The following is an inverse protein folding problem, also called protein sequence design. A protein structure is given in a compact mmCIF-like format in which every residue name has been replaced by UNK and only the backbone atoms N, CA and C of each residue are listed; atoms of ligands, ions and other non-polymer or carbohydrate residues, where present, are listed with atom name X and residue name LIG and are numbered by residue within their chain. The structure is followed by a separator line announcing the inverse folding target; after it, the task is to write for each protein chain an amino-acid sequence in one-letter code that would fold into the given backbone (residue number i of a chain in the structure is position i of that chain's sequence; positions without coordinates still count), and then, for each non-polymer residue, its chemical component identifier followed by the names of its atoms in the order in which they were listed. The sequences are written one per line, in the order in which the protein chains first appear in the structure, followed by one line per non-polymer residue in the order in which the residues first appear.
data_IF_404360483862
#
_entry.id   IF_404360483862
#
_cell.length_a   1.000
_cell.length_b   1.000
_cell.length_c   1.000
_cell.angle_alpha   90.00
_cell.angle_beta   90.00
_cell.angle_gamma   90.00
#
_symmetry.space_group_name_H-M   'P 1'
#
loop_
_entity.id
_entity.type
_entity.pdbx_description
1 polymer ?
#
# COMPACT_ATOMS: atom_id res chain seq x y z
N UNK A 1 48.72 27.13 41.95
CA UNK A 1 48.96 25.47 41.19
C UNK A 1 47.11 25.64 40.58
N UNK A 2 47.05 25.50 39.44
CA UNK A 2 45.69 25.47 39.24
C UNK A 2 45.32 24.27 38.93
N UNK A 3 44.21 23.56 39.36
CA UNK A 3 43.80 22.48 39.39
C UNK A 3 42.97 21.92 37.75
N UNK A 4 44.19 20.56 36.97
CA UNK A 4 43.15 20.53 35.82
C UNK A 4 42.06 19.61 36.30
N UNK A 5 40.98 19.88 36.04
CA UNK A 5 40.08 18.72 36.39
C UNK A 5 39.66 18.15 35.03
N UNK A 6 40.29 17.17 35.01
CA UNK A 6 39.69 16.05 34.25
C UNK A 6 38.32 15.64 34.57
N UNK A 7 37.74 15.76 33.52
CA UNK A 7 36.34 15.48 33.16
C UNK A 7 36.75 13.68 32.84
N UNK A 8 35.74 13.28 33.69
CA UNK A 8 35.68 11.50 33.60
C UNK A 8 35.25 10.95 32.31
N UNK A 9 36.02 10.16 31.67
CA UNK A 9 35.24 9.48 30.48
C UNK A 9 34.32 9.18 29.71
N UNK A 10 33.00 9.65 31.24
CA UNK A 10 31.85 8.42 31.55
C UNK A 10 30.80 9.67 30.84
N UNK A 11 31.51 11.21 30.30
CA UNK A 11 30.49 11.85 29.35
C UNK A 11 30.14 11.76 27.86
N UNK A 12 30.69 10.20 27.49
CA UNK A 12 30.40 9.51 25.93
C UNK A 12 29.20 9.23 26.42
N UNK A 13 27.90 10.42 25.87
CA UNK A 13 26.81 10.27 25.40
C UNK A 13 26.39 8.60 25.10
N UNK A 14 25.81 8.09 25.97
CA UNK A 14 24.42 6.70 26.18
C UNK A 14 23.31 7.60 25.25
N UNK A 15 23.85 7.95 23.65
CA UNK A 15 22.15 8.12 23.13
C UNK A 15 21.48 6.89 23.45
N UNK A 16 20.45 7.15 24.35
CA UNK A 16 20.03 6.50 24.86
C UNK A 16 18.83 5.48 23.53
N UNK A 17 19.14 4.29 23.09
CA UNK A 17 18.80 3.49 22.27
C UNK A 17 17.29 3.62 22.36
N UNK A 18 16.25 4.42 21.44
CA UNK A 18 14.85 4.53 21.50
C UNK A 18 14.36 3.31 21.37
N UNK A 19 13.52 3.05 22.55
CA UNK A 19 12.30 1.85 22.18
C UNK A 19 12.09 2.09 20.58
N UNK A 20 12.20 0.92 19.63
CA UNK A 20 11.15 1.03 18.29
C UNK A 20 9.55 0.53 18.29
N UNK A 21 8.74 1.08 17.38
CA UNK A 21 7.71 1.20 17.50
C UNK A 21 7.49 0.48 16.01
N UNK A 22 7.08 -0.33 15.36
CA UNK A 22 6.94 -0.86 14.13
C UNK A 22 5.12 -1.09 13.46
N UNK A 23 5.11 0.28 12.20
CA UNK A 23 3.72 0.30 12.45
C UNK A 23 3.04 -0.26 11.25
N UNK A 24 2.43 -1.06 10.88
CA UNK A 24 1.71 -1.79 9.32
C UNK A 24 0.62 -1.08 9.02
N UNK A 25 0.43 -0.37 8.06
CA UNK A 25 -0.34 0.85 7.82
C UNK A 25 -1.43 0.68 6.57
N UNK A 26 -2.14 0.35 6.68
CA UNK A 26 -3.74 -0.15 5.43
C UNK A 26 -4.13 1.24 5.21
N UNK A 27 -4.24 1.73 3.84
CA UNK A 27 -4.78 2.60 3.84
C UNK A 27 -6.40 2.08 2.57
N UNK A 28 -7.22 2.85 2.94
CA UNK A 28 -8.27 2.31 2.20
C UNK A 28 -8.89 3.39 1.32
N UNK A 29 -9.44 3.56 -0.21
CA UNK A 29 -10.34 4.68 -0.38
C UNK A 29 -11.92 4.35 -0.35
N UNK A 30 -12.82 5.56 0.67
CA UNK A 30 -13.71 5.61 1.50
C UNK A 30 -14.55 5.81 0.73
N UNK A 31 -14.73 6.44 -0.33
CA UNK A 31 -15.75 7.43 -0.97
C UNK A 31 -16.42 6.57 -1.31
N UNK A 32 -18.41 7.17 -1.91
CA UNK A 32 -19.31 6.67 -2.25
C UNK A 32 -18.79 6.21 -3.90
N UNK A 33 -18.69 4.65 -3.42
CA UNK A 33 -18.58 3.91 -5.16
C UNK A 33 -18.96 2.60 -4.65
N UNK A 34 -19.64 1.88 -5.60
CA UNK A 34 -20.04 0.67 -5.23
C UNK A 34 -18.99 -0.37 -5.02
N UNK A 35 -17.80 -0.35 -5.28
CA UNK A 35 -16.68 -1.22 -4.84
C UNK A 35 -16.28 -1.05 -3.49
N UNK A 36 -16.44 0.22 -2.87
CA UNK A 36 -16.02 0.90 -1.29
C UNK A 36 -16.55 -0.41 -0.23
N UNK A 37 -17.52 -1.25 0.08
CA UNK A 37 -17.55 -2.28 1.15
C UNK A 37 -16.40 -3.39 0.89
N UNK A 38 -16.12 -4.38 -0.51
CA UNK A 38 -15.27 -4.69 -0.89
C UNK A 38 -14.07 -4.75 -0.39
N UNK A 39 -13.57 -3.36 -1.17
CA UNK A 39 -12.22 -2.76 -0.68
C UNK A 39 -12.32 -2.57 0.52
N UNK A 40 -12.66 -1.99 1.93
CA UNK A 40 -12.72 -1.77 3.41
C UNK A 40 -13.01 -2.96 3.75
N UNK A 41 -13.29 -3.99 3.45
CA UNK A 41 -13.17 -5.44 4.00
C UNK A 41 -11.89 -6.32 3.62
N UNK A 42 -11.77 -6.10 2.63
CA UNK A 42 -10.34 -6.70 2.13
C UNK A 42 -9.14 -5.67 2.85
N UNK A 43 -9.05 -4.79 3.21
CA UNK A 43 -8.06 -3.74 4.01
C UNK A 43 -8.55 -4.64 5.46
N UNK A 44 -9.51 -4.35 5.82
CA UNK A 44 -9.95 -5.28 7.65
C UNK A 44 -9.15 -6.80 7.46
N UNK A 45 -9.47 -7.42 6.45
CA UNK A 45 -8.90 -8.89 6.60
C UNK A 45 -7.35 -8.39 6.66
N UNK A 46 -6.49 -7.66 5.56
CA UNK A 46 -5.35 -7.87 5.61
C UNK A 46 -4.60 -7.38 7.18
N UNK A 47 -5.45 -6.54 7.67
CA UNK A 47 -5.40 -5.70 8.81
C UNK A 47 -5.69 -7.00 10.02
N UNK A 48 -6.54 -7.89 10.18
CA UNK A 48 -6.58 -9.08 10.68
C UNK A 48 -5.71 -10.09 10.46
N UNK A 49 -4.87 -10.47 9.34
CA UNK A 49 -4.12 -11.22 8.98
C UNK A 49 -2.91 -10.78 9.66
N UNK A 50 -2.54 -9.62 9.66
CA UNK A 50 -1.11 -9.34 10.38
C UNK A 50 -1.06 -9.64 11.52
N UNK A 51 -2.41 -9.60 12.33
CA UNK A 51 -2.16 -9.29 13.67
C UNK A 51 -2.53 -10.76 14.49
N UNK A 52 -2.51 -11.54 13.33
CA UNK A 52 -2.85 -12.59 13.76
C UNK A 52 -1.45 -13.96 13.75
N UNK A 53 -0.27 -12.95 13.00
CA UNK A 53 1.26 -13.32 12.91
C UNK A 53 1.60 -13.78 14.02
N UNK A 54 2.05 -15.50 14.18
CA UNK A 54 2.78 -15.98 15.44
C UNK A 54 3.92 -14.91 15.92
N UNK A 55 4.61 -14.07 15.37
CA UNK A 55 5.94 -12.95 15.61
C UNK A 55 5.41 -11.68 16.05
N UNK A 56 3.88 -11.20 15.73
CA UNK A 56 3.22 -9.83 15.96
C UNK A 56 3.10 -9.74 17.73
N UNK A 57 3.68 -8.70 18.43
CA UNK A 57 3.78 -8.08 19.61
C UNK A 57 3.10 -7.39 19.67
N UNK A 58 1.75 -6.71 20.21
CA UNK A 58 0.61 -5.99 20.11
C UNK A 58 1.69 -4.95 21.14
N UNK A 59 2.30 -5.15 21.83
CA UNK A 59 3.50 -3.70 22.66
C UNK A 59 4.15 -3.07 21.70
N UNK A 60 4.76 -3.50 20.97
CA UNK A 60 5.98 -3.00 19.55
C UNK A 60 5.24 -2.86 18.27
N UNK A 61 4.29 -3.78 17.62
CA UNK A 61 3.98 -3.62 16.74
C UNK A 61 2.37 -3.25 16.52
N UNK A 62 1.74 -2.10 15.78
CA UNK A 62 1.03 -1.28 15.74
C UNK A 62 0.13 -1.30 14.08
N UNK A 63 -1.02 -2.04 14.12
CA UNK A 63 -1.66 -2.47 12.76
C UNK A 63 -2.90 -1.49 12.34
N UNK A 64 -3.28 -0.92 11.65
CA UNK A 64 -4.28 0.26 11.15
C UNK A 64 -5.03 -0.02 10.02
N UNK A 65 -6.14 -0.22 10.06
CA UNK A 65 -6.43 0.18 8.56
C UNK A 65 -6.99 2.00 8.57
N UNK A 66 -7.08 2.18 7.45
CA UNK A 66 -7.19 4.04 7.42
C UNK A 66 -8.01 4.03 6.29
N UNK A 67 -9.36 4.58 6.26
CA UNK A 67 -9.96 5.39 5.67
C UNK A 67 -9.20 6.55 4.65
N UNK A 68 -9.12 6.61 4.10
CA UNK A 68 -9.14 8.13 3.03
C UNK A 68 -9.94 8.40 2.37
N UNK A 69 -10.22 9.65 1.73
CA UNK A 69 -11.06 9.85 0.84
C UNK A 69 -10.65 10.70 -0.89
N UNK A 70 -9.04 10.65 -0.55
CA UNK A 70 -8.01 10.96 -1.66
C UNK A 70 -6.73 10.10 -1.46
N UNK A 71 -6.40 9.69 -2.20
CA UNK A 71 -4.96 9.00 -2.20
C UNK A 71 -3.42 9.64 -2.13
N UNK A 72 -3.70 10.97 -2.05
CA UNK A 72 -2.91 12.23 -1.68
C UNK A 72 -3.07 12.37 0.14
N UNK A 73 -4.44 12.04 0.56
CA UNK A 73 -4.36 11.85 2.21
C UNK A 73 -3.11 11.31 2.60
N UNK A 74 -2.87 9.79 2.01
CA UNK A 74 -1.52 8.98 2.32
C UNK A 74 -0.53 10.01 2.72
N UNK A 75 -0.10 10.71 2.27
CA UNK A 75 1.18 11.93 2.01
C UNK A 75 1.02 13.00 3.18
N UNK A 76 -0.23 13.16 3.90
CA UNK A 76 -0.88 14.19 4.81
C UNK A 76 -1.00 12.99 6.20
N UNK A 77 -1.23 11.86 6.01
CA UNK A 77 -1.69 11.27 7.52
C UNK A 77 -0.12 10.66 7.99
N UNK A 78 0.27 9.98 6.77
CA UNK A 78 1.44 9.68 7.67
C UNK A 78 2.33 9.92 8.38
N UNK A 79 3.00 11.53 8.46
CA UNK A 79 3.84 12.45 9.47
C UNK A 79 3.00 12.46 10.19
N UNK A 80 1.62 12.70 10.56
CA UNK A 80 0.26 12.71 12.02
C UNK A 80 0.60 11.06 12.35
N UNK A 81 0.28 10.03 11.63
CA UNK A 81 0.92 8.87 12.61
C UNK A 81 1.91 8.63 12.85
N UNK A 82 2.93 9.04 12.52
CA UNK A 82 4.54 8.86 13.01
C UNK A 82 4.54 10.13 14.31
N UNK A 83 4.21 10.85 14.10
CA UNK A 83 4.41 11.98 15.49
C UNK A 83 3.71 11.86 16.47
N UNK A 84 1.79 10.77 16.38
CA UNK A 84 1.30 10.39 17.58
C UNK A 84 2.14 9.23 18.07
N UNK A 85 2.90 8.31 16.92
CA UNK A 85 3.80 6.80 17.63
C UNK A 85 4.66 7.33 18.14
N UNK A 86 5.19 8.35 17.58
CA UNK A 86 6.75 8.61 18.24
C UNK A 86 7.29 9.06 19.70
N UNK A 87 5.23 9.26 20.37
CA UNK A 87 5.46 9.94 21.74
C UNK A 87 6.38 11.28 21.98
N UNK A 88 6.49 12.50 21.05
CA UNK A 88 7.23 13.36 21.13
C UNK A 88 8.48 12.78 21.26
N UNK A 89 9.01 12.26 20.21
CA UNK A 89 10.39 11.32 19.68
C UNK A 89 10.82 10.37 20.95
N UNK A 90 9.88 10.46 21.74
CA UNK A 90 10.90 8.99 22.45
C UNK A 90 10.34 7.88 22.01
N UNK A 91 9.87 7.27 20.69
CA UNK A 91 10.42 5.97 20.14
C UNK A 91 10.47 6.53 19.03
N UNK A 92 11.32 5.32 17.90
CA UNK A 92 11.77 5.55 17.15
C UNK A 92 10.38 4.67 16.54
N UNK A 93 9.83 4.87 14.99
CA UNK A 93 8.57 4.60 14.09
C UNK A 93 9.13 4.02 13.08
N UNK A 94 9.07 2.81 12.76
CA UNK A 94 9.39 2.23 11.62
C UNK A 94 8.14 1.28 11.03
N UNK A 95 8.16 1.96 9.71
CA UNK A 95 6.97 0.97 9.07
C UNK A 95 7.67 -0.42 8.00
N UNK A 96 6.97 -1.21 8.87
CA UNK A 96 6.92 -2.81 8.10
C UNK A 96 6.23 -2.93 7.36
N UNK A 97 5.07 -1.98 7.06
CA UNK A 97 4.12 -2.28 5.62
C UNK A 97 3.33 -1.35 5.38
N UNK A 98 3.24 -0.79 4.54
CA UNK A 98 1.99 -0.06 3.82
C UNK A 98 1.60 -0.61 2.66
N UNK A 99 0.10 -0.54 2.94
CA UNK A 99 -1.11 -1.42 1.99
C UNK A 99 -1.79 -0.08 1.32
N UNK A 100 -2.10 -0.14 0.05
CA UNK A 100 -3.64 0.68 -0.72
C UNK A 100 -3.99 0.60 -1.23
N UNK A 101 -5.45 -0.07 -0.50
CA UNK A 101 -6.56 -0.66 -1.45
C UNK A 101 -7.51 0.39 -2.05
N UNK A 102 -7.67 0.10 -3.22
CA UNK A 102 -8.49 1.12 -4.12
C UNK A 102 -8.58 0.01 -5.89
N UNK A 103 -9.46 0.59 -6.59
CA UNK A 103 -9.09 0.48 -8.16
C UNK A 103 -8.12 1.48 -8.56
N UNK A 104 -7.46 0.73 -9.35
CA UNK A 104 -6.31 1.20 -10.19
C UNK A 104 -6.40 1.78 -11.21
N UNK A 105 -5.65 2.38 -12.20
CA UNK A 105 -5.70 3.23 -13.40
C UNK A 105 -3.79 2.34 -13.91
N UNK A 106 -3.59 2.74 -15.07
CA UNK A 106 -2.08 2.20 -15.56
C UNK A 106 -1.08 2.84 -14.39
N UNK A 107 -1.26 4.64 -13.85
CA UNK A 107 -0.65 5.31 -12.67
C UNK A 107 -1.22 5.39 -11.65
N UNK A 108 -1.78 3.88 -10.77
CA UNK A 108 -1.51 3.26 -9.51
C UNK A 108 -3.13 3.48 -9.17
N UNK A 109 -3.30 3.43 -7.90
CA UNK A 109 -4.78 3.92 -6.83
C UNK A 109 -5.46 4.94 -7.35
N UNK A 110 -6.50 4.65 -7.59
CA UNK A 110 -7.56 5.81 -8.20
C UNK A 110 -8.39 6.13 -6.72
N UNK A 111 -8.21 8.06 -6.76
CA UNK A 111 -9.81 8.68 -5.76
C UNK A 111 -11.07 8.50 -6.63
N UNK A 112 -12.06 8.29 -6.33
CA UNK A 112 -13.22 7.97 -6.95
C UNK A 112 -13.99 9.40 -7.73
N UNK A 113 -14.28 10.71 -6.30
CA UNK A 113 -15.02 11.51 -6.51
C UNK A 113 -14.40 12.67 -6.28
N UNK A 114 -12.74 12.33 -5.91
CA UNK A 114 -12.08 13.20 -5.48
C UNK A 114 -10.97 13.64 -6.40
N UNK A 115 -10.20 14.78 -6.78
CA UNK A 115 -9.36 15.04 -7.02
C UNK A 115 -8.23 15.04 -6.52
N UNK A 116 -6.80 14.27 -6.36
CA UNK A 116 -5.41 14.45 -6.12
C UNK A 116 -5.09 16.17 -6.08
N UNK A 117 -4.64 16.81 -4.72
CA UNK A 117 -4.43 17.61 -4.74
C UNK A 117 -2.70 17.88 -4.78
N UNK A 118 -2.50 16.95 -4.14
CA UNK A 118 -0.37 16.55 -3.88
C UNK A 118 -0.28 15.89 -5.29
N UNK A 119 0.28 16.45 -6.30
CA UNK A 119 0.70 15.99 -8.00
C UNK A 119 0.13 14.91 -8.48
N UNK A 120 -0.92 15.55 -8.99
CA UNK A 120 -2.17 14.70 -9.51
C UNK A 120 -1.41 14.43 -11.23
N UNK A 121 -1.82 13.35 -11.44
CA UNK A 121 -1.91 13.32 -13.15
C UNK A 121 -2.13 14.11 -13.86
N UNK A 122 -1.78 14.66 -14.89
CA UNK A 122 -2.39 15.58 -16.09
C UNK A 122 -3.04 15.06 -16.78
N UNK A 123 -4.40 16.10 -17.03
CA UNK A 123 -5.67 15.00 -17.34
C UNK A 123 -6.16 14.20 -17.14
N UNK A 124 -5.97 13.37 -15.96
CA UNK A 124 -6.46 12.21 -15.56
C UNK A 124 -6.11 12.36 -13.47
N UNK A 125 -6.43 13.54 -12.59
CA UNK A 125 -5.94 13.88 -11.10
C UNK A 125 -6.59 13.62 -10.39
N UNK A 126 -7.37 12.40 -10.43
CA UNK A 126 -8.03 11.25 -9.72
C UNK A 126 -6.53 10.34 -9.53
N UNK A 127 -5.76 10.22 -9.98
CA UNK A 127 -4.79 9.28 -9.61
C UNK A 127 -3.10 9.99 -9.50
N UNK A 128 -2.43 10.16 -8.43
CA UNK A 128 -1.49 10.80 -8.01
C UNK A 128 0.16 10.78 -9.13
N UNK A 129 0.89 11.14 -9.43
CA UNK A 129 2.07 11.08 -9.89
C UNK A 129 2.65 10.32 -8.80
N UNK A 130 3.92 9.87 -9.68
CA UNK A 130 5.56 9.53 -8.95
C UNK A 130 5.80 10.86 -7.96
N UNK A 131 6.05 11.74 -8.65
CA UNK A 131 6.19 13.22 -7.39
C UNK A 131 4.97 13.22 -6.40
N UNK A 132 4.24 12.92 -6.38
CA UNK A 132 3.45 12.64 -4.52
C UNK A 132 4.51 11.66 -4.17
N UNK A 133 4.39 10.17 -4.43
CA UNK A 133 4.88 9.03 -4.11
C UNK A 133 6.23 9.07 -3.28
N UNK A 134 7.11 9.89 -4.14
CA UNK A 134 8.05 10.47 -3.34
C UNK A 134 7.96 11.14 -2.27
N UNK A 135 6.98 12.20 -2.04
CA UNK A 135 6.68 13.24 -0.99
C UNK A 135 6.71 12.13 0.44
N UNK A 136 6.16 10.42 0.11
CA UNK A 136 6.28 9.82 1.15
C UNK A 136 7.70 9.35 2.28
N UNK A 137 7.94 10.21 3.07
CA UNK A 137 9.00 10.28 3.89
C UNK A 137 8.88 9.14 5.46
N UNK A 138 9.50 7.98 5.19
CA UNK A 138 8.87 7.22 6.36
C UNK A 138 10.47 6.27 6.39
N UNK A 139 10.49 5.86 7.99
CA UNK A 139 11.83 5.09 8.07
C UNK A 139 11.21 3.34 7.68
N UNK A 140 11.81 2.65 6.74
CA UNK A 140 11.57 1.33 6.25
C UNK A 140 12.41 0.46 7.18
N UNK A 141 11.61 -0.43 7.69
CA UNK A 141 12.02 -1.50 8.64
C UNK A 141 13.30 -2.91 7.55
N UNK A 142 13.57 -3.95 8.45
CA UNK A 142 14.05 -4.38 7.41
C UNK A 142 12.93 -5.53 7.12
N UNK A 143 13.26 -6.10 5.39
CA UNK A 143 11.86 -6.84 4.76
C UNK A 143 10.61 -6.26 4.89
N UNK A 144 11.02 -4.43 4.92
CA UNK A 144 9.16 -4.38 4.82
C UNK A 144 8.68 -4.02 3.51
N UNK A 145 7.46 -3.89 3.32
CA UNK A 145 6.61 -3.99 1.92
C UNK A 145 5.62 -2.76 1.85
N UNK A 146 5.33 -2.67 0.43
CA UNK A 146 4.72 -1.32 -0.02
C UNK A 146 4.10 -2.66 -1.11
N UNK A 147 2.65 -2.94 -1.06
CA UNK A 147 1.49 -3.74 -1.81
C UNK A 147 -0.26 -2.59 -2.10
N UNK A 148 0.29 -2.87 -3.55
CA UNK A 148 -0.55 -2.03 -4.20
C UNK A 148 -1.88 -2.98 -4.88
N UNK A 149 -3.04 -3.39 -3.53
CA UNK A 149 -4.55 -3.68 -4.13
C UNK A 149 -5.40 -3.41 -4.72
N UNK A 150 -4.56 -2.86 -6.16
CA UNK A 150 -5.96 -2.45 -7.19
C UNK A 150 -5.95 -2.85 -8.52
N UNK A 151 -6.53 -3.23 -9.24
CA UNK A 151 -6.10 -3.55 -10.91
C UNK A 151 -4.91 -3.15 -11.80
N UNK A 152 -4.09 -4.31 -12.37
CA UNK A 152 -3.20 -3.63 -13.05
C UNK A 152 -1.96 -2.88 -12.53
N UNK A 153 -2.03 -2.74 -11.04
CA UNK A 153 -0.90 -2.04 -10.59
C UNK A 153 0.72 -2.76 -10.50
N UNK A 154 0.71 -3.71 -10.49
CA UNK A 154 1.98 -4.61 -11.33
C UNK A 154 2.10 -5.21 -12.64
N UNK A 155 1.21 -4.87 -13.86
CA UNK A 155 0.64 -5.56 -14.87
C UNK A 155 2.12 -4.77 -15.76
N UNK A 156 3.01 -5.86 -16.19
CA UNK A 156 4.37 -5.78 -17.12
C UNK A 156 4.08 -5.86 -18.31
N UNK A 157 2.79 -5.54 -18.74
CA UNK A 157 2.39 -5.50 -20.08
C UNK A 157 1.19 -4.49 -20.66
N UNK A 158 1.23 -3.39 -19.41
CA UNK A 158 0.45 -2.26 -19.56
C UNK A 158 2.06 -1.56 -19.42
N UNK A 159 1.80 -0.22 -20.42
CA UNK A 159 2.72 0.66 -20.60
C UNK A 159 3.20 1.46 -19.57
N UNK A 160 2.70 1.30 -18.25
CA UNK A 160 3.08 1.53 -16.70
C UNK A 160 3.11 1.00 -15.83
N UNK A 161 4.02 0.04 -15.57
CA UNK A 161 3.98 -1.15 -14.35
C UNK A 161 4.42 0.31 -13.46
N UNK A 162 3.31 0.43 -12.68
CA UNK A 162 2.70 1.74 -11.47
C UNK A 162 4.34 0.93 -10.28
N UNK A 163 4.30 -0.18 -10.18
CA UNK A 163 4.66 -0.70 -8.78
C UNK A 163 6.00 -1.25 -8.99
N UNK A 164 6.78 -1.61 -10.63
CA UNK A 164 7.95 -1.14 -10.62
C UNK A 164 8.41 0.24 -10.64
N UNK A 165 7.53 1.18 -10.95
CA UNK A 165 7.67 2.73 -10.59
C UNK A 165 8.02 3.30 -9.19
N UNK A 166 7.22 2.90 -8.94
CA UNK A 166 7.07 3.03 -6.93
C UNK A 166 8.91 2.38 -6.24
N UNK A 167 9.25 0.94 -7.03
CA UNK A 167 10.13 0.25 -6.31
C UNK A 167 11.18 1.15 -7.20
N UNK A 168 11.19 1.97 -7.43
CA UNK A 168 12.81 2.48 -8.29
C UNK A 168 12.91 3.54 -7.53
N UNK A 169 11.92 4.56 -7.02
CA UNK A 169 12.00 5.53 -6.10
C UNK A 169 13.15 5.58 -5.06
N UNK A 170 13.44 6.59 -4.44
CA UNK A 170 14.61 6.48 -3.65
C UNK A 170 14.31 6.45 -2.35
N UNK A 171 13.13 7.20 -1.99
CA UNK A 171 12.50 6.52 -0.68
C UNK A 171 11.90 5.31 -0.65
N UNK A 172 11.82 4.24 -1.37
CA UNK A 172 11.54 2.68 -1.32
C UNK A 172 12.50 1.81 -1.69
N UNK A 173 13.78 2.54 -1.14
CA UNK A 173 15.14 1.89 -1.41
C UNK A 173 14.84 0.46 -0.30
N UNK A 174 15.47 -0.81 -0.80
CA UNK A 174 15.28 -2.18 -0.01
C UNK A 174 13.93 -2.39 0.64
N UNK A 175 12.97 -1.58 -0.38
CA UNK A 175 11.16 -2.08 0.16
C UNK A 175 10.84 -2.99 -0.99
N UNK A 176 10.53 -4.38 -0.44
CA UNK A 176 9.74 -5.15 -1.02
C UNK A 176 8.27 -4.35 -1.77
N UNK A 177 7.83 -3.75 -3.24
CA UNK A 177 7.13 -3.49 -3.47
C UNK A 177 6.40 -4.45 -4.68
N UNK A 178 5.07 -4.40 -4.53
CA UNK A 178 3.79 -5.50 -5.04
C UNK A 178 3.12 -5.03 -5.43
N UNK A 179 2.40 -5.30 -6.71
CA UNK A 179 1.10 -4.74 -7.35
C UNK A 179 0.25 -5.70 -8.14
N UNK A 180 -0.66 -5.74 -8.47
CA UNK A 180 -1.93 -6.69 -9.11
C UNK A 180 -1.69 -6.77 -10.91
N UNK A 181 -0.68 -7.94 -11.18
CA UNK A 181 -0.36 -8.17 -12.80
C UNK A 181 -1.91 -7.75 -13.54
N UNK A 182 -3.27 -8.12 -13.34
CA UNK A 182 -4.13 -8.22 -13.93
C UNK A 182 -5.10 -7.33 -13.84
N UNK A 183 -6.53 -6.85 -13.93
CA UNK A 183 -7.38 -6.30 -13.25
C UNK A 183 -7.67 -7.97 -12.67
N UNK A 184 -8.09 -7.57 -11.30
CA UNK A 184 -9.55 -8.53 -10.48
C UNK A 184 -9.81 -7.61 -9.44
N UNK A 185 -10.38 -7.84 -8.85
CA UNK A 185 -11.25 -7.41 -8.04
C UNK A 185 -9.87 -7.73 -6.67
N UNK A 186 -9.73 -6.98 -5.70
CA UNK A 186 -8.82 -7.26 -4.68
C UNK A 186 -9.72 -8.66 -3.90
N UNK A 187 -8.85 -9.45 -4.20
CA UNK A 187 -8.94 -10.79 -3.09
C UNK A 187 -9.06 -10.76 -1.82
N UNK A 188 -9.51 -11.83 -1.11
CA UNK A 188 -9.12 -11.61 0.18
C UNK A 188 -8.05 -12.56 0.66
N UNK A 189 -7.15 -13.38 -0.35
CA UNK A 189 -5.72 -13.92 -0.66
C UNK A 189 -4.97 -13.41 -1.77
N UNK A 190 -3.96 -12.57 -1.42
CA UNK A 190 -3.26 -12.60 -2.77
C UNK A 190 -2.95 -13.45 -3.50
N UNK A 191 -3.04 -14.86 -3.28
CA UNK A 191 -2.36 -15.98 -3.86
C UNK A 191 -3.73 -16.97 -4.68
N UNK A 192 -5.00 -16.74 -4.24
CA UNK A 192 -6.72 -16.75 -4.14
C UNK A 192 -7.08 -16.22 -5.08
N UNK A 193 -7.62 -16.00 -6.44
CA UNK A 193 -8.90 -14.77 -7.36
C UNK A 193 -9.88 -15.56 -7.69
N UNK A 194 -11.11 -14.87 -7.50
CA UNK A 194 -12.47 -15.04 -7.71
C UNK A 194 -12.38 -14.03 -8.93
N UNK A 195 -12.70 -14.67 -10.14
CA UNK A 195 -13.10 -13.85 -11.78
C UNK A 195 -14.49 -14.16 -11.18
N UNK A 196 -15.05 -13.23 -12.27
CA UNK A 196 -16.53 -13.31 -12.68
C UNK A 196 -16.48 -14.07 -13.61
N UNK A 197 -17.40 -14.69 -14.45
CA UNK A 197 -17.76 -15.59 -15.97
C UNK A 197 -17.91 -14.69 -16.97
N UNK A 198 -18.03 -13.31 -17.03
CA UNK A 198 -18.02 -12.58 -18.04
C UNK A 198 -16.80 -12.39 -17.99
N UNK A 199 -15.35 -13.00 -17.24
CA UNK A 199 -13.85 -13.23 -18.32
C UNK A 199 -13.43 -14.26 -18.92
N UNK A 200 -14.46 -15.58 -18.23
CA UNK A 200 -13.64 -16.89 -19.19
C UNK A 200 -14.63 -17.09 -20.67
N UNK A 201 -15.29 -16.27 -21.15
CA UNK A 201 -16.31 -16.35 -22.12
C UNK A 201 -15.31 -15.75 -23.11
N UNK A 202 -14.33 -16.38 -23.53
CA UNK A 202 -13.22 -15.63 -24.96
C UNK A 202 -14.17 -15.89 -26.15
N UNK A 203 -15.09 -15.55 -27.13
CA UNK A 203 -15.88 -15.39 -28.08
C UNK A 203 -15.91 -14.51 -28.78
N UNK A 204 -15.28 -14.11 -29.79
CA UNK A 204 -16.04 -13.21 -30.95
C UNK A 204 -16.88 -12.95 -31.47
N UNK A 205 -16.75 -11.69 -31.43
CA UNK A 205 -17.75 -10.24 -32.41
C UNK A 205 -19.47 -10.82 -31.42
N UNK A 206 -20.56 -9.54 -31.72
CA UNK A 206 -20.47 -8.35 -32.74
C UNK A 206 -21.86 -7.71 -32.29
N UNK A 207 -21.72 -6.75 -32.31
CA UNK A 207 -22.62 -5.37 -32.13
C UNK A 207 -23.71 -5.74 -31.03
N UNK A 208 -23.96 -4.72 -30.14
CA UNK A 208 -25.13 -5.19 -29.24
C UNK A 208 -24.73 -4.72 -27.96
N UNK A 209 -24.96 -3.77 -26.77
CA UNK A 209 -24.84 -2.96 -25.89
C UNK A 209 -25.27 -4.41 -25.12
N UNK A 210 -24.09 -4.87 -23.87
CA UNK A 210 -25.09 -4.87 -22.80
C UNK A 210 -25.58 -4.23 -21.84
N UNK A 211 -26.69 -3.92 -21.83
CA UNK A 211 -27.47 -3.19 -20.78
C UNK A 211 -28.23 -4.25 -19.75
N UNK A 212 -27.74 -3.79 -18.27
CA UNK A 212 -27.97 -4.35 -17.36
C UNK A 212 -27.41 -5.67 -17.17
N UNK A 213 -26.48 -5.22 -16.11
CA UNK A 213 -25.45 -5.56 -14.97
C UNK A 213 -25.66 -6.80 -14.07
N UNK A 214 -25.98 -8.14 -15.09
CA UNK A 214 -25.89 -9.19 -14.24
C UNK A 214 -24.69 -10.50 -14.57
N UNK A 215 -23.95 -9.55 -15.46
CA UNK A 215 -22.59 -11.08 -15.52
C UNK A 215 -21.68 -10.82 -13.99
N UNK A 216 -22.19 -9.92 -12.99
CA UNK A 216 -21.52 -9.55 -11.72
C UNK A 216 -21.65 -10.44 -10.69
N UNK A 217 -22.27 -11.21 -10.61
CA UNK A 217 -22.90 -12.30 -9.71
C UNK A 217 -22.77 -13.78 -9.75
N UNK A 218 -21.77 -14.28 -11.15
CA UNK A 218 -21.54 -15.34 -11.40
C UNK A 218 -20.06 -15.86 -10.75
N UNK A 219 -20.14 -15.91 -9.75
CA UNK A 219 -18.86 -16.69 -9.31
C UNK A 219 -18.43 -17.79 -9.71
N UNK A 220 -16.98 -17.68 -10.67
CA UNK A 220 -16.42 -18.73 -10.97
C UNK A 220 -14.95 -19.08 -10.59
N UNK A 221 -14.72 -20.18 -9.88
CA UNK A 221 -14.22 -20.64 -8.99
C UNK A 221 -13.22 -21.61 -10.05
N UNK A 222 -12.06 -20.28 -10.81
CA UNK A 222 -10.97 -20.87 -11.76
C UNK A 222 -10.24 -21.05 -10.94
N UNK A 223 -9.14 -22.20 -10.47
CA UNK A 223 -7.77 -22.06 -10.47
C UNK A 223 -7.01 -21.86 -11.74
N UNK A 224 -6.43 -20.59 -11.85
CA UNK A 224 -5.56 -20.23 -13.16
C UNK A 224 -3.68 -20.45 -12.27
N UNK A 225 -3.42 -21.37 -12.62
CA UNK A 225 -1.56 -21.06 -12.83
C UNK A 225 -1.40 -20.10 -13.70
N UNK A 226 -0.97 -19.54 -12.95
CA UNK A 226 -0.18 -17.96 -13.53
C UNK A 226 0.03 -17.41 -12.42
N UNK A 227 1.05 -17.34 -11.99
CA UNK A 227 1.82 -16.76 -10.86
C UNK A 227 2.81 -15.67 -11.87
N UNK A 228 2.67 -14.66 -12.51
CA UNK A 228 3.37 -13.83 -12.63
C UNK A 228 3.62 -12.89 -11.08
N UNK A 229 4.04 -13.38 -10.60
CA UNK A 229 4.46 -12.03 -9.23
C UNK A 229 5.89 -12.08 -9.83
N UNK A 230 5.80 -10.97 -9.87
CA UNK A 230 6.88 -9.81 -10.08
C UNK A 230 7.81 -9.50 -8.79
N UNK A 231 8.32 -10.64 -8.33
CA UNK A 231 9.47 -10.10 -6.88
C UNK A 231 10.08 -8.98 -7.66
N UNK A 232 10.34 -8.39 -7.24
CA UNK A 232 11.92 -6.78 -7.86
C UNK A 232 12.17 -6.98 -6.62
N UNK A 233 13.51 -7.75 -6.18
CA UNK A 233 14.29 -7.65 -5.05
C UNK A 233 15.51 -6.48 -5.71
N UNK A 234 15.59 -5.06 -5.51
CA UNK A 234 16.54 -4.38 -5.84
C UNK A 234 17.72 -4.61 -4.71
N UNK A 235 19.01 -5.30 -5.79
CA UNK A 235 20.18 -5.43 -5.19
C UNK A 235 20.80 -4.25 -4.98
#
# INVERSE_FOLDING_TARGET
MAGVSHGTYEDIQRESVKESVFLYLFFFVSEDHKGMHMISEACQTRLKNKKKQSWYDDKIHKAFSIPIQSIDEIVEQIPKIIEKHSENDKKRVIIGELGVFSHAGGDGPISYNKEIKICPIDNWPHQMAMCGWEQIKVEWGLNSKCVFYGCNTGNSFASKNFAQNISNLSNFKDVEVWGQSTSSFPSFYPDYRVTSLARSLDEKRTAGIVRDGMGWDLRSNTYQELLATIRIKTI
#
